data_IF_652104511687
#
_entry.id   IF_652104511687
#
_cell.length_a   1.000
_cell.length_b   1.000
_cell.length_c   1.000
_cell.angle_alpha   90.00
_cell.angle_beta   90.00
_cell.angle_gamma   90.00
#
_symmetry.space_group_name_H-M   'P 1'
#
loop_
_entity.id
_entity.type
_entity.pdbx_description
1 polymer ?
#
# COMPACT_ATOMS: atom_id res chain seq x y z
N UNK A 1 -7.47 2.36 80.32
CA UNK A 1 -6.93 1.07 79.94
C UNK A 1 -7.59 0.67 79.00
N UNK A 2 -7.57 -0.02 78.06
CA UNK A 2 -8.22 -0.60 76.94
C UNK A 2 -9.53 -1.41 77.13
N UNK A 3 -10.41 -1.89 76.72
CA UNK A 3 -10.64 -3.28 75.67
C UNK A 3 -11.40 -3.08 74.57
N UNK A 4 -11.52 -3.81 74.12
CA UNK A 4 -11.62 -3.57 72.33
C UNK A 4 -12.49 -4.05 72.01
N UNK A 5 -13.38 -3.39 70.43
CA UNK A 5 -14.48 -3.69 69.48
C UNK A 5 -14.08 -4.73 68.50
N UNK A 6 -14.18 -5.93 68.29
CA UNK A 6 -13.64 -6.46 67.03
C UNK A 6 -15.59 -6.83 66.41
N UNK A 7 -15.11 -6.16 65.01
CA UNK A 7 -15.89 -6.71 64.11
C UNK A 7 -15.27 -6.39 62.89
N UNK A 8 -15.42 -7.99 62.52
CA UNK A 8 -14.85 -8.39 61.30
C UNK A 8 -15.20 -7.50 60.08
N UNK A 9 -14.45 -8.07 59.21
CA UNK A 9 -14.17 -8.06 57.37
C UNK A 9 -14.99 -7.82 56.98
N UNK A 10 -14.48 -6.66 55.77
CA UNK A 10 -14.91 -6.89 54.25
C UNK A 10 -13.54 -6.86 53.33
N UNK A 11 -13.37 -7.44 52.71
CA UNK A 11 -11.62 -7.38 51.88
C UNK A 11 -12.56 -6.83 50.95
N UNK A 12 -11.85 -5.36 50.52
CA UNK A 12 -12.02 -5.03 49.29
C UNK A 12 -11.28 -4.94 48.12
N UNK A 13 -11.45 -5.93 47.18
CA UNK A 13 -11.13 -6.33 45.93
C UNK A 13 -9.71 -5.16 45.21
N UNK A 14 -8.90 -5.90 45.14
CA UNK A 14 -7.97 -4.68 43.80
C UNK A 14 -8.50 -5.13 42.86
N UNK A 15 -8.68 -3.84 41.88
CA UNK A 15 -8.69 -4.21 40.63
C UNK A 15 -7.16 -4.00 40.01
N UNK A 16 -6.97 -5.43 39.88
CA UNK A 16 -5.77 -5.78 39.00
C UNK A 16 -5.85 -5.32 37.76
N UNK A 17 -4.70 -4.03 37.49
CA UNK A 17 -4.65 -3.69 36.12
C UNK A 17 -3.93 -4.80 35.77
N UNK A 18 -5.28 -5.92 35.16
CA UNK A 18 -4.06 -7.06 33.72
C UNK A 18 -3.73 -6.62 33.13
N UNK A 19 -2.47 -6.37 32.86
CA UNK A 19 -1.38 -6.80 31.75
C UNK A 19 -2.81 -7.23 30.76
N UNK A 20 -3.12 -7.24 29.81
CA UNK A 20 -2.90 -8.22 28.86
C UNK A 20 -1.52 -8.20 27.95
N UNK A 21 -1.13 -9.26 28.92
CA UNK A 21 -0.10 -10.18 27.98
C UNK A 21 -0.33 -10.56 26.34
N UNK A 22 -0.65 -9.33 25.06
CA UNK A 22 -0.56 -9.92 24.08
C UNK A 22 -0.09 -11.27 23.87
N UNK A 23 -0.52 -12.23 23.74
CA UNK A 23 -0.60 -13.70 23.59
C UNK A 23 -0.20 -13.68 21.85
N UNK A 24 1.06 -13.67 21.74
CA UNK A 24 1.26 -13.69 20.23
C UNK A 24 1.34 -15.62 20.19
N UNK A 25 0.07 -15.98 18.84
CA UNK A 25 0.14 -17.06 18.99
C UNK A 25 1.33 -17.96 18.24
N UNK A 26 1.60 -19.14 19.06
CA UNK A 26 2.80 -19.86 18.42
C UNK A 26 2.74 -20.71 17.19
N UNK A 27 1.99 -20.39 16.07
CA UNK A 27 1.40 -20.60 14.87
C UNK A 27 1.61 -19.50 13.88
N UNK A 28 2.67 -18.99 12.97
CA UNK A 28 2.63 -18.11 12.36
C UNK A 28 1.44 -17.66 11.16
N UNK A 29 0.67 -16.23 11.35
CA UNK A 29 -0.08 -15.71 10.45
C UNK A 29 0.27 -15.67 8.91
N UNK A 30 1.47 -16.35 8.88
CA UNK A 30 2.17 -16.23 7.57
C UNK A 30 2.20 -17.73 6.52
N UNK A 31 1.69 -18.87 7.49
CA UNK A 31 1.60 -20.45 7.65
C UNK A 31 1.34 -20.86 6.15
N UNK A 32 0.20 -19.96 5.54
CA UNK A 32 -0.41 -20.56 4.12
C UNK A 32 0.82 -19.64 3.25
N UNK A 33 1.46 -18.42 3.48
CA UNK A 33 2.06 -18.02 2.46
C UNK A 33 3.53 -19.01 2.36
N UNK A 34 4.03 -19.70 3.26
CA UNK A 34 4.89 -20.76 2.60
C UNK A 34 5.07 -21.10 1.30
N UNK A 35 3.49 -21.56 0.89
CA UNK A 35 3.67 -22.19 -0.24
C UNK A 35 3.71 -21.06 -2.10
N UNK A 36 3.95 -19.91 -1.30
CA UNK A 36 3.98 -19.13 -2.62
C UNK A 36 5.42 -19.14 -3.19
N UNK A 37 5.47 -18.67 -4.54
CA UNK A 37 6.77 -18.66 -5.56
C UNK A 37 7.39 -17.49 -5.10
N UNK A 38 7.23 -16.34 -4.71
CA UNK A 38 8.23 -15.52 -4.30
C UNK A 38 7.14 -14.89 -2.72
N UNK A 39 7.86 -15.17 -1.46
CA UNK A 39 7.78 -15.22 -0.20
C UNK A 39 7.00 -13.91 0.09
N UNK A 40 7.57 -12.83 -0.48
CA UNK A 40 7.38 -11.07 -0.06
C UNK A 40 6.09 -10.82 -0.72
N UNK A 41 5.58 -11.63 -2.06
CA UNK A 41 4.71 -10.91 -3.52
C UNK A 41 3.49 -12.60 -3.36
N UNK A 42 2.33 -12.06 -3.32
CA UNK A 42 0.77 -13.09 -3.59
C UNK A 42 0.86 -12.95 -4.87
N UNK A 43 -0.17 -14.07 -5.45
CA UNK A 43 -0.17 -13.94 -7.01
C UNK A 43 -0.68 -12.98 -7.29
N UNK A 44 -1.93 -12.39 -6.40
CA UNK A 44 -2.70 -11.15 -6.52
C UNK A 44 -1.39 -10.08 -7.13
N UNK A 45 -0.60 -9.69 -6.12
CA UNK A 45 0.52 -8.65 -5.99
C UNK A 45 1.67 -8.57 -7.32
N UNK A 46 1.46 -9.86 -8.01
CA UNK A 46 2.35 -10.41 -8.91
C UNK A 46 1.15 -9.60 -10.12
N UNK A 47 -0.11 -9.97 -10.19
CA UNK A 47 -0.56 -10.00 -11.15
C UNK A 47 -1.19 -8.58 -11.38
N UNK A 48 -1.34 -7.41 -10.34
CA UNK A 48 -1.33 -6.14 -10.07
C UNK A 48 0.19 -5.05 -11.07
N UNK A 49 0.99 -5.56 -10.15
CA UNK A 49 2.66 -5.26 -10.89
C UNK A 49 2.62 -5.57 -12.38
N UNK A 50 1.88 -6.93 -12.81
CA UNK A 50 2.36 -7.27 -14.48
C UNK A 50 1.35 -6.30 -14.88
N UNK A 51 0.06 -6.06 -14.83
CA UNK A 51 -1.05 -5.47 -15.80
C UNK A 51 -0.66 -3.69 -15.26
N UNK A 52 0.54 -3.44 -14.55
CA UNK A 52 0.70 -1.74 -14.06
C UNK A 52 -0.39 -1.18 -13.31
N UNK A 53 -0.99 -2.02 -12.43
CA UNK A 53 -2.26 -1.70 -11.57
C UNK A 53 -1.43 -0.65 -10.28
N UNK A 54 -2.12 -0.27 -9.52
CA UNK A 54 -1.74 1.08 -8.67
C UNK A 54 -1.29 0.24 -7.51
N UNK A 55 -1.25 -0.67 -7.17
CA UNK A 55 -0.43 -1.64 -5.56
C UNK A 55 -1.21 -0.73 -4.59
N UNK A 56 -0.99 0.38 -4.54
CA UNK A 56 -1.51 1.37 -3.54
C UNK A 56 -0.73 2.34 -3.08
N UNK A 57 0.25 2.56 -4.15
CA UNK A 57 1.50 3.35 -4.32
C UNK A 57 1.36 5.04 -4.11
N UNK A 58 0.18 5.25 -5.17
CA UNK A 58 -0.31 6.82 -4.80
C UNK A 58 -1.24 6.66 -4.09
N UNK A 59 -1.41 5.95 -2.93
CA UNK A 59 -2.19 7.23 -1.49
C UNK A 59 -2.04 8.25 -1.48
N UNK A 60 -0.77 8.53 -1.15
CA UNK A 60 -1.10 10.11 -1.25
C UNK A 60 -0.86 11.25 -1.64
N UNK A 61 -1.12 10.76 -3.06
CA UNK A 61 -1.84 11.44 -3.87
C UNK A 61 -3.07 11.56 -3.81
N UNK A 62 -4.39 10.44 -4.18
CA UNK A 62 -5.40 9.96 -4.02
C UNK A 62 -6.11 11.04 -2.85
N UNK A 63 -5.94 10.09 -1.37
CA UNK A 63 -6.79 10.31 -0.23
C UNK A 63 -5.97 11.87 -0.18
N UNK A 64 -5.53 12.36 -0.96
CA UNK A 64 -5.38 14.00 -0.41
C UNK A 64 -5.59 14.95 -1.53
N UNK A 65 -6.99 14.09 -2.29
CA UNK A 65 -7.60 14.72 -3.58
C UNK A 65 -6.89 15.68 -4.76
N UNK A 66 -5.96 14.15 -4.98
CA UNK A 66 -4.93 14.44 -6.30
C UNK A 66 -5.62 13.35 -7.59
N UNK A 67 -6.66 13.66 -8.23
CA UNK A 67 -6.89 12.88 -8.93
C UNK A 67 -6.43 11.72 -9.94
N UNK A 68 -6.64 10.49 -9.93
CA UNK A 68 -5.81 9.09 -10.57
C UNK A 68 -6.63 9.04 -11.83
N UNK A 69 -5.65 8.93 -12.69
CA UNK A 69 -6.14 8.77 -14.11
C UNK A 69 -7.14 7.73 -14.97
N UNK A 70 -7.20 6.86 -14.04
CA UNK A 70 -8.22 5.19 -14.17
C UNK A 70 -9.57 6.03 -13.85
N UNK A 71 -9.66 6.31 -12.59
CA UNK A 71 -11.27 6.95 -11.70
C UNK A 71 -11.72 7.71 -12.69
N UNK A 72 -10.19 8.73 -13.21
CA UNK A 72 -10.66 10.27 -13.60
C UNK A 72 -11.62 9.48 -14.80
N UNK A 73 -11.06 9.00 -15.78
CA UNK A 73 -11.69 8.23 -16.56
C UNK A 73 -13.13 7.52 -16.79
N UNK A 74 -12.97 6.89 -15.68
CA UNK A 74 -14.40 6.14 -15.20
C UNK A 74 -15.51 7.05 -14.75
N UNK A 75 -15.11 8.29 -14.92
CA UNK A 75 -16.22 9.12 -14.63
C UNK A 75 -16.24 10.56 -15.35
N UNK A 76 -15.78 10.37 -16.19
CA UNK A 76 -15.37 11.67 -16.99
C UNK A 76 -16.74 12.05 -17.58
N UNK A 77 -17.99 11.79 -17.72
CA UNK A 77 -19.36 12.11 -17.95
C UNK A 77 -19.81 13.58 -16.93
N UNK A 78 -20.03 12.82 -15.55
CA UNK A 78 -19.98 13.20 -14.12
C UNK A 78 -18.96 14.61 -13.75
N UNK A 79 -18.10 14.44 -14.09
CA UNK A 79 -16.72 15.13 -14.08
C UNK A 79 -16.90 16.59 -14.89
N UNK A 80 -17.67 16.32 -15.74
CA UNK A 80 -17.63 17.30 -17.13
C UNK A 80 -16.29 17.90 -17.67
N UNK A 81 -15.42 16.55 -17.94
CA UNK A 81 -14.45 16.90 -18.56
C UNK A 81 -14.20 16.94 -20.22
N UNK A 82 -13.64 18.05 -20.87
CA UNK A 82 -13.64 18.25 -22.13
C UNK A 82 -12.55 16.95 -22.88
N UNK A 83 -13.04 16.96 -24.20
CA UNK A 83 -12.94 16.19 -25.46
C UNK A 83 -11.71 15.98 -25.57
N UNK A 84 -10.69 17.37 -25.23
CA UNK A 84 -9.42 17.25 -25.33
C UNK A 84 -8.32 16.94 -24.03
N UNK A 85 -9.35 17.00 -22.67
CA UNK A 85 -8.58 16.29 -21.47
C UNK A 85 -8.91 15.25 -21.46
N UNK A 86 -10.31 14.50 -22.26
CA UNK A 86 -10.10 13.03 -22.07
C UNK A 86 -8.67 12.45 -22.95
N UNK A 87 -8.67 12.75 -23.67
CA UNK A 87 -7.36 12.35 -24.79
C UNK A 87 -6.08 12.64 -24.27
N UNK A 88 -5.94 13.61 -23.12
CA UNK A 88 -5.20 13.74 -22.43
C UNK A 88 -5.07 13.00 -21.20
N UNK A 89 -5.36 12.48 -20.76
CA UNK A 89 -5.82 11.95 -19.62
C UNK A 89 -5.48 10.72 -19.89
N UNK A 90 -6.03 10.35 -21.16
CA UNK A 90 -5.95 8.79 -21.47
C UNK A 90 -3.95 8.57 -21.89
N UNK A 91 -3.86 9.53 -22.76
CA UNK A 91 -2.10 9.61 -22.71
C UNK A 91 -1.43 9.23 -21.40
N UNK A 92 -1.91 10.41 -20.79
CA UNK A 92 -1.17 10.03 -19.31
C UNK A 92 -1.24 8.64 -18.61
N UNK A 93 -2.16 8.09 -18.51
CA UNK A 93 -3.01 6.80 -17.98
C UNK A 93 -2.01 5.87 -19.26
N UNK A 94 -1.90 5.58 -20.33
CA UNK A 94 -1.23 4.53 -21.16
C UNK A 94 0.60 5.33 -21.15
N UNK A 95 0.98 6.13 -20.96
CA UNK A 95 2.49 6.09 -20.53
C UNK A 95 2.62 5.76 -19.15
N UNK A 96 1.83 6.19 -18.02
CA UNK A 96 1.77 5.30 -16.81
C UNK A 96 1.92 4.33 -16.65
N UNK A 97 0.73 3.24 -17.52
CA UNK A 97 0.66 1.84 -17.28
C UNK A 97 1.72 0.81 -17.89
N UNK A 98 2.79 1.93 -19.31
CA UNK A 98 3.59 0.91 -20.01
C UNK A 98 4.41 1.10 -19.11
N UNK A 99 5.11 2.45 -18.63
CA UNK A 99 6.14 2.30 -17.25
C UNK A 99 6.04 1.70 -16.20
N UNK A 100 4.95 1.39 -15.57
CA UNK A 100 4.21 0.77 -14.68
C UNK A 100 5.00 -1.12 -14.97
N UNK A 101 4.29 -1.31 -15.71
CA UNK A 101 4.70 -3.04 -16.56
C UNK A 101 5.83 -3.12 -16.59
N UNK A 102 6.98 -2.55 -16.79
CA UNK A 102 8.32 -2.74 -17.40
C UNK A 102 8.97 -2.50 -16.01
N UNK A 103 8.50 -1.67 -15.08
CA UNK A 103 9.04 -2.03 -13.37
C UNK A 103 8.53 -2.50 -12.71
N UNK A 104 7.55 -2.86 -12.55
CA UNK A 104 6.87 -4.21 -12.26
C UNK A 104 7.55 -5.59 -12.48
N UNK A 105 7.69 -5.76 -13.77
CA UNK A 105 8.72 -6.67 -14.34
C UNK A 105 10.20 -6.71 -13.42
N UNK A 106 10.36 -5.47 -13.41
CA UNK A 106 12.24 -5.55 -12.65
C UNK A 106 11.96 -5.95 -11.19
N UNK A 107 10.74 -5.40 -10.27
CA UNK A 107 10.56 -5.43 -9.16
C UNK A 107 10.08 -6.91 -8.88
N UNK A 108 9.08 -7.89 -9.27
CA UNK A 108 9.10 -9.31 -9.18
C UNK A 108 10.52 -9.79 -9.48
N UNK A 109 11.05 -9.59 -10.98
CA UNK A 109 12.55 -10.06 -10.79
C UNK A 109 13.57 -10.28 -9.51
N UNK A 110 13.52 -8.64 -8.74
CA UNK A 110 14.46 -8.79 -7.88
C UNK A 110 14.03 -9.42 -6.73
N UNK A 111 12.84 -9.60 -6.28
CA UNK A 111 12.58 -9.58 -5.23
C UNK A 111 12.33 -11.48 -5.17
N UNK A 112 11.99 -12.28 -6.18
CA UNK A 112 12.39 -13.63 -6.58
C UNK A 112 13.62 -13.44 -6.77
N UNK A 113 14.99 -13.11 -7.21
CA UNK A 113 16.10 -13.10 -6.76
C UNK A 113 16.89 -12.90 -5.20
N UNK A 114 16.32 -11.83 -4.72
CA UNK A 114 16.48 -11.76 -2.80
C UNK A 114 15.92 -12.86 -2.24
N UNK A 115 14.85 -13.79 -3.00
CA UNK A 115 13.78 -14.78 -1.96
C UNK A 115 14.50 -16.18 -2.97
N UNK A 116 15.29 -16.79 -3.49
CA UNK A 116 16.03 -17.64 -4.05
C UNK A 116 17.60 -17.75 -3.08
N UNK A 117 17.93 -17.02 -2.58
CA UNK A 117 19.57 -16.59 -2.31
C UNK A 117 18.57 -17.16 -0.61
N UNK A 118 17.80 -17.13 -0.26
CA UNK A 118 17.17 -17.30 0.73
C UNK A 118 16.81 -19.12 0.76
N UNK A 119 16.00 -19.41 -0.53
CA UNK A 119 15.43 -20.36 -0.25
C UNK A 119 16.85 -21.67 -0.68
N UNK A 120 18.10 -21.53 -1.21
CA UNK A 120 18.93 -22.00 -1.87
C UNK A 120 20.08 -21.83 -0.56
N UNK A 121 19.85 -21.13 0.43
CA UNK A 121 20.92 -20.92 1.65
C UNK A 121 22.24 -20.78 1.10
N UNK A 122 22.23 -20.14 -0.15
CA UNK A 122 23.68 -19.55 -0.13
C UNK A 122 23.67 -17.92 -0.05
N UNK A 123 23.05 -17.33 0.86
CA UNK A 123 23.02 -15.58 1.45
C UNK A 123 24.38 -15.56 1.82
N UNK A 124 25.33 -14.68 1.34
CA UNK A 124 26.21 -13.75 2.10
C UNK A 124 25.76 -12.62 2.76
N UNK A 125 26.21 -12.26 4.19
CA UNK A 125 25.57 -11.09 4.50
C UNK A 125 26.29 -9.63 3.61
N UNK A 126 27.41 -9.85 3.02
CA UNK A 126 27.64 -9.34 2.22
C UNK A 126 27.03 -8.69 0.87
N UNK A 127 26.27 -9.65 0.03
CA UNK A 127 25.43 -9.37 -1.02
C UNK A 127 24.15 -8.69 -0.45
N UNK A 128 23.96 -8.93 1.05
CA UNK A 128 22.47 -8.56 1.19
C UNK A 128 21.64 -7.05 0.82
N UNK A 129 22.76 -6.32 1.36
CA UNK A 129 22.63 -4.91 0.61
C UNK A 129 22.13 -4.65 -0.81
N UNK A 130 23.21 -5.33 -1.52
CA UNK A 130 22.35 -5.30 -3.14
C UNK A 130 21.09 -5.64 -3.34
N UNK A 131 21.20 -6.76 -2.90
CA UNK A 131 19.96 -7.41 -3.50
C UNK A 131 18.39 -6.70 -2.81
N UNK A 132 18.87 -6.25 -2.16
CA UNK A 132 17.31 -4.98 -1.80
C UNK A 132 17.74 -3.72 -2.05
N UNK A 133 18.62 -3.07 -2.10
CA UNK A 133 18.40 -1.86 -3.18
C UNK A 133 18.04 -2.47 -4.11
N UNK A 134 18.56 -3.53 -5.14
CA UNK A 134 18.15 -3.61 -6.24
C UNK A 134 16.22 -3.64 -6.51
N UNK A 135 15.79 -4.21 -5.12
CA UNK A 135 14.10 -4.33 -5.13
C UNK A 135 13.09 -3.30 -4.89
N UNK A 136 14.21 -2.06 -3.51
CA UNK A 136 13.47 -0.73 -3.26
C UNK A 136 13.91 -0.13 -4.14
N UNK A 137 14.89 -0.08 -5.08
CA UNK A 137 14.95 0.73 -6.22
C UNK A 137 13.80 0.67 -6.86
N UNK A 138 13.65 -0.18 -7.42
CA UNK A 138 12.60 -0.58 -8.32
C UNK A 138 10.98 -0.43 -7.68
N UNK A 139 10.79 -0.66 -6.63
CA UNK A 139 9.84 -0.37 -5.98
C UNK A 139 9.31 1.44 -5.74
N UNK A 140 10.65 1.90 -5.59
CA UNK A 140 10.78 3.48 -5.27
C UNK A 140 10.44 3.95 -6.80
N UNK A 141 10.52 3.42 -7.70
CA UNK A 141 10.59 4.20 -9.10
C UNK A 141 8.89 3.56 -9.47
N UNK A 142 8.67 2.84 -9.52
CA UNK A 142 6.69 2.41 -9.12
C UNK A 142 5.80 3.81 -8.71
N UNK A 143 6.72 3.66 -7.24
CA UNK A 143 5.64 4.51 -6.94
C UNK A 143 5.81 5.93 -7.34
N UNK A 144 6.80 6.58 -7.97
CA UNK A 144 6.97 7.51 -8.78
C UNK A 144 6.07 7.50 -9.77
N UNK A 145 6.34 6.53 -11.07
CA UNK A 145 5.04 6.39 -11.90
C UNK A 145 3.99 6.73 -11.36
N UNK A 146 2.83 6.24 -10.58
CA UNK A 146 2.23 6.41 -10.20
C UNK A 146 1.76 7.65 -9.58
N UNK A 147 2.55 8.05 -8.93
CA UNK A 147 2.72 9.53 -7.67
C UNK A 147 2.31 10.76 -9.17
N UNK A 148 3.62 10.45 -10.14
CA UNK A 148 4.00 11.62 -11.13
C UNK A 148 2.56 11.55 -11.85
N UNK A 149 1.81 10.44 -12.27
CA UNK A 149 0.31 10.82 -13.24
C UNK A 149 -0.75 11.33 -12.64
N UNK A 150 -0.58 11.62 -11.23
CA UNK A 150 -1.73 12.06 -10.10
C UNK A 150 -1.38 13.67 -10.91
N UNK A 151 -0.10 13.83 -10.59
CA UNK A 151 0.39 15.38 -10.59
C UNK A 151 0.33 16.10 -11.98
N UNK A 152 0.34 14.96 -13.18
CA UNK A 152 0.14 15.35 -14.34
C UNK A 152 -1.37 15.86 -14.51
N UNK A 153 -2.17 14.50 -14.32
CA UNK A 153 -4.01 14.68 -14.28
C UNK A 153 -4.44 16.25 -13.85
N UNK A 154 -3.85 16.47 -12.17
CA UNK A 154 -3.81 17.33 -11.39
C UNK A 154 -3.74 19.06 -11.88
N UNK A 155 -2.55 18.68 -12.99
CA UNK A 155 -2.09 20.16 -13.79
C UNK A 155 -3.47 20.18 -15.10
N UNK A 156 -4.35 19.74 -15.43
CA UNK A 156 -5.05 19.63 -16.79
C UNK A 156 -6.30 19.98 -16.16
N UNK A 157 -7.00 19.85 -14.81
CA UNK A 157 -8.21 20.21 -13.96
C UNK A 157 -8.13 21.50 -14.00
N UNK A 158 -9.43 21.69 -13.99
CA UNK A 158 -9.88 23.16 -12.89
C UNK A 158 -10.28 22.71 -11.57
N UNK A 159 -10.38 23.40 -10.48
CA UNK A 159 -10.70 23.19 -9.29
C UNK A 159 -12.13 22.93 -9.17
N UNK A 160 -13.12 23.12 -10.13
CA UNK A 160 -14.31 22.61 -9.91
C UNK A 160 -14.61 20.65 -10.69
N UNK A 161 -13.65 20.70 -11.24
CA UNK A 161 -13.32 19.28 -11.60
C UNK A 161 -12.75 18.38 -10.55
N UNK A 162 -11.83 19.10 -10.07
CA UNK A 162 -10.87 18.25 -8.79
C UNK A 162 -12.06 18.18 -7.93
N UNK A 163 -12.73 19.35 -7.76
CA UNK A 163 -13.75 18.73 -6.46
C UNK A 163 -15.16 18.35 -6.61
N UNK A 164 -15.38 17.48 -7.88
CA UNK A 164 -16.21 17.01 -8.27
C UNK A 164 -15.89 15.70 -8.52
N UNK A 165 -14.32 15.53 -8.82
CA UNK A 165 -13.62 13.82 -8.48
C UNK A 165 -14.10 13.67 -7.22
N UNK A 166 -13.22 14.50 -6.35
CA UNK A 166 -13.30 14.00 -4.69
C UNK A 166 -14.70 13.89 -4.14
N UNK A 167 -15.67 14.83 -4.20
CA UNK A 167 -17.03 14.60 -4.23
C UNK A 167 -17.39 12.78 -4.43
N UNK A 168 -17.26 12.67 -5.96
CA UNK A 168 -17.89 11.13 -6.32
C UNK A 168 -17.44 10.51 -5.82
N UNK A 169 -15.83 10.38 -5.08
CA UNK A 169 -14.74 9.47 -4.31
C UNK A 169 -15.10 9.45 -3.17
N UNK A 170 -15.91 10.08 -2.40
CA UNK A 170 -16.07 10.23 -1.45
C UNK A 170 -14.85 10.82 -0.44
N UNK A 171 -14.38 11.23 -0.78
CA UNK A 171 -13.61 12.07 -0.42
C UNK A 171 -13.14 13.34 0.73
N UNK A 172 -14.73 13.83 0.69
CA UNK A 172 -15.43 15.03 1.28
C UNK A 172 -15.98 14.30 1.91
N UNK A 173 -16.02 14.64 3.18
CA UNK A 173 -16.89 14.49 4.16
C UNK A 173 -17.68 15.60 3.81
#
# INVERSE_FOLDING_TARGET
MNVVSTIAVVLLSNAAFATEQHQHPTMSPYTEETGRQIKSLSEADIDELMRGGGWGLAKPAELNGYPGPSHLLAMKNEIGLTQEQVHRVQSIFADMQRRAIQEGQRFVAAERELDAVFQDRSVAESQLPALIDKAEESRSRLRMIHISAHLEVKAILTPEQIAKYNELRGYRK
#
